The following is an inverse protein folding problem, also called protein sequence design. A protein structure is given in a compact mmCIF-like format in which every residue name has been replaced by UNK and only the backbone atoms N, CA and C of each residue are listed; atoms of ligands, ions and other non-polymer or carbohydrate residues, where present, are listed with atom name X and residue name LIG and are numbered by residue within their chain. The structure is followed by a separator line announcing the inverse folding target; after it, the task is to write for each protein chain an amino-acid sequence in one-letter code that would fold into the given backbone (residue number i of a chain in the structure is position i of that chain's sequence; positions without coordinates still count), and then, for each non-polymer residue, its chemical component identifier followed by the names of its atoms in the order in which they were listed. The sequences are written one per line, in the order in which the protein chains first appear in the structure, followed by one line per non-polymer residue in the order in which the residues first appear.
data_IF_317104422762
#
_entry.id   IF_317104422762
#
_cell.length_a   1.000
_cell.length_b   1.000
_cell.length_c   1.000
_cell.angle_alpha   90.00
_cell.angle_beta   90.00
_cell.angle_gamma   90.00
#
_symmetry.space_group_name_H-M   'P 1'
#
loop_
_entity.id
_entity.type
_entity.pdbx_description
1 polymer ?
#
# COMPACT_ATOMS: atom_id res chain seq x y z
N UNK A 1 42.55 -37.80 -60.54
CA UNK A 1 42.34 -39.02 -59.77
C UNK A 1 40.68 -38.52 -59.74
N UNK A 2 39.72 -38.96 -60.88
CA UNK A 2 38.71 -39.11 -60.18
C UNK A 2 37.95 -39.64 -59.04
N UNK A 3 36.93 -39.39 -58.01
CA UNK A 3 36.82 -40.00 -57.07
C UNK A 3 35.14 -40.55 -57.68
N UNK A 4 35.38 -42.20 -57.72
CA UNK A 4 34.03 -42.69 -57.87
C UNK A 4 33.44 -42.32 -57.65
N UNK A 5 31.98 -42.31 -58.12
CA UNK A 5 30.54 -42.00 -57.81
C UNK A 5 29.93 -42.80 -56.47
N UNK A 6 30.72 -43.72 -55.92
CA UNK A 6 30.96 -44.57 -54.91
C UNK A 6 30.88 -43.66 -53.48
N UNK A 7 31.93 -42.89 -53.62
CA UNK A 7 33.09 -42.39 -52.88
C UNK A 7 32.30 -40.94 -52.07
N UNK A 8 31.52 -40.31 -53.99
CA UNK A 8 30.92 -39.33 -53.62
C UNK A 8 29.59 -39.31 -52.49
N UNK A 9 28.71 -40.52 -52.76
CA UNK A 9 27.70 -40.92 -52.27
C UNK A 9 28.27 -41.00 -51.00
N UNK A 10 29.09 -41.33 -50.55
CA UNK A 10 29.31 -41.87 -49.72
C UNK A 10 30.10 -40.19 -48.22
N UNK A 11 30.33 -39.74 -49.12
CA UNK A 11 30.71 -38.39 -48.35
C UNK A 11 29.52 -37.17 -47.83
N UNK A 12 28.33 -37.63 -49.37
CA UNK A 12 26.44 -36.87 -49.07
C UNK A 12 25.94 -37.69 -47.88
N UNK A 13 26.00 -39.19 -47.65
CA UNK A 13 25.52 -39.90 -46.68
C UNK A 13 26.16 -39.58 -45.04
N UNK A 14 27.42 -39.40 -45.55
CA UNK A 14 28.05 -38.90 -43.98
C UNK A 14 27.80 -36.96 -43.35
N UNK A 15 27.64 -36.66 -44.66
CA UNK A 15 27.06 -35.10 -44.52
C UNK A 15 25.81 -35.11 -43.85
N UNK A 16 24.71 -36.02 -44.24
CA UNK A 16 23.39 -35.93 -44.02
C UNK A 16 23.58 -36.11 -42.63
N UNK A 17 24.10 -37.78 -42.09
CA UNK A 17 24.60 -37.89 -40.66
C UNK A 17 24.89 -36.60 -39.84
N UNK A 18 26.09 -36.41 -39.84
CA UNK A 18 26.55 -35.07 -39.09
C UNK A 18 25.44 -33.72 -39.41
N UNK A 19 24.20 -33.37 -39.80
CA UNK A 19 23.21 -32.54 -40.07
C UNK A 19 22.16 -33.41 -39.32
N UNK A 20 21.88 -34.27 -39.00
CA UNK A 20 20.81 -35.29 -38.34
C UNK A 20 21.67 -35.14 -37.29
N UNK A 21 22.62 -35.09 -37.14
CA UNK A 21 22.93 -35.51 -35.47
C UNK A 21 23.00 -33.99 -34.61
N UNK A 22 23.26 -33.08 -35.39
CA UNK A 22 23.53 -31.62 -35.31
C UNK A 22 21.68 -31.14 -34.89
N UNK A 23 21.09 -31.40 -35.67
CA UNK A 23 19.39 -30.91 -35.52
C UNK A 23 18.92 -31.96 -34.21
N UNK A 24 19.76 -33.14 -34.06
CA UNK A 24 19.09 -34.12 -32.88
C UNK A 24 19.65 -33.23 -31.83
N UNK A 25 20.98 -32.81 -31.45
CA UNK A 25 21.22 -32.17 -30.97
C UNK A 25 20.74 -30.84 -30.35
N UNK A 26 20.08 -29.83 -30.85
CA UNK A 26 19.55 -28.90 -30.72
C UNK A 26 18.05 -29.20 -30.47
N UNK A 27 17.45 -30.39 -30.90
CA UNK A 27 16.10 -30.85 -30.53
C UNK A 27 16.19 -31.48 -28.95
N UNK A 28 16.94 -32.21 -28.38
CA UNK A 28 17.49 -32.46 -27.63
C UNK A 28 17.13 -31.54 -26.39
N UNK A 29 18.32 -30.42 -26.43
CA UNK A 29 17.88 -29.00 -26.07
C UNK A 29 16.83 -28.20 -25.57
N UNK A 30 16.28 -28.26 -26.80
CA UNK A 30 15.05 -27.78 -27.14
C UNK A 30 13.76 -27.92 -25.87
N UNK A 31 13.78 -29.90 -26.08
CA UNK A 31 13.00 -30.64 -25.47
C UNK A 31 13.41 -30.86 -24.02
N UNK A 32 14.75 -30.39 -23.62
CA UNK A 32 15.18 -30.45 -22.22
C UNK A 32 14.70 -28.57 -21.13
N UNK A 33 14.67 -27.21 -22.36
CA UNK A 33 14.87 -25.97 -22.08
C UNK A 33 12.60 -25.75 -22.03
N UNK A 34 12.15 -26.99 -22.56
CA UNK A 34 10.65 -26.82 -22.88
C UNK A 34 10.22 -27.11 -21.34
N UNK A 35 10.72 -28.77 -21.27
CA UNK A 35 10.41 -29.57 -20.08
C UNK A 35 10.83 -28.45 -18.10
N UNK A 36 11.68 -27.77 -18.22
CA UNK A 36 12.20 -26.50 -17.17
C UNK A 36 11.17 -25.95 -17.38
N UNK A 37 10.53 -25.22 -18.37
CA UNK A 37 9.95 -24.48 -18.33
C UNK A 37 8.50 -24.62 -17.51
N UNK A 38 8.44 -26.00 -17.94
CA UNK A 38 6.52 -26.26 -18.05
C UNK A 38 7.13 -26.77 -15.95
N UNK A 39 7.80 -27.61 -15.79
CA UNK A 39 7.81 -27.27 -14.43
C UNK A 39 7.80 -25.82 -13.18
N UNK A 40 8.76 -25.26 -13.93
CA UNK A 40 8.56 -23.82 -13.34
C UNK A 40 6.81 -23.37 -13.15
N UNK A 41 6.83 -23.55 -14.48
CA UNK A 41 5.05 -22.66 -14.48
C UNK A 41 3.73 -23.62 -13.89
N UNK A 42 4.26 -25.60 -13.82
CA UNK A 42 3.43 -25.93 -12.59
C UNK A 42 3.77 -25.95 -11.16
N UNK A 43 4.90 -25.98 -11.19
CA UNK A 43 4.96 -24.94 -9.29
C UNK A 43 4.27 -24.22 -9.47
N UNK A 44 4.37 -22.91 -10.31
CA UNK A 44 3.69 -21.48 -9.99
C UNK A 44 2.31 -21.62 -10.09
N UNK A 45 1.63 -22.56 -10.76
CA UNK A 45 0.49 -22.34 -10.82
C UNK A 45 -0.13 -23.38 -9.97
N UNK A 46 0.61 -24.58 -9.10
CA UNK A 46 0.55 -24.89 -7.83
C UNK A 46 -0.02 -24.00 -6.69
N UNK A 47 1.25 -23.64 -6.76
CA UNK A 47 1.17 -22.15 -5.64
C UNK A 47 0.28 -21.09 -5.86
N UNK A 48 -0.07 -20.58 -6.87
CA UNK A 48 -1.53 -19.79 -7.20
C UNK A 48 -2.70 -20.44 -6.78
N UNK A 49 -2.94 -21.74 -6.92
CA UNK A 49 -4.48 -22.40 -6.56
C UNK A 49 -4.04 -22.44 -5.00
N UNK A 50 -3.01 -23.21 -4.35
CA UNK A 50 -2.89 -22.56 -3.07
C UNK A 50 -3.43 -21.29 -2.44
N UNK A 51 -2.86 -20.45 -2.96
CA UNK A 51 -3.33 -18.70 -2.50
C UNK A 51 -5.20 -19.03 -2.68
N UNK A 52 -5.55 -18.97 -3.90
CA UNK A 52 -6.79 -19.23 -4.12
C UNK A 52 -7.69 -19.59 -2.83
N UNK A 53 -7.23 -21.07 -3.06
CA UNK A 53 -7.98 -22.17 -1.76
C UNK A 53 -8.21 -21.11 -0.57
N UNK A 54 -6.49 -20.81 -0.13
CA UNK A 54 -6.40 -20.11 1.18
C UNK A 54 -7.54 -19.22 1.13
N UNK A 55 -7.77 -18.43 0.08
CA UNK A 55 -8.30 -17.03 0.40
C UNK A 55 -9.91 -17.30 0.01
N UNK A 56 -10.47 -18.19 -0.85
CA UNK A 56 -11.73 -19.02 -0.79
C UNK A 56 -12.56 -19.07 0.86
N UNK A 57 -11.08 -20.16 1.48
CA UNK A 57 -11.18 -20.66 2.74
C UNK A 57 -11.83 -19.24 3.29
N UNK A 58 -10.89 -18.28 3.23
CA UNK A 58 -10.94 -17.11 4.23
C UNK A 58 -11.99 -16.19 3.63
N UNK A 59 -12.34 -15.79 2.27
CA UNK A 59 -13.88 -15.32 1.79
C UNK A 59 -15.19 -16.40 2.51
N UNK A 60 -15.36 -17.34 2.50
CA UNK A 60 -16.88 -18.08 2.01
C UNK A 60 -16.43 -19.46 2.89
N UNK A 61 -15.34 -19.47 3.61
CA UNK A 61 -15.22 -20.65 5.25
C UNK A 61 -16.06 -20.17 5.87
N UNK A 62 -16.34 -20.72 6.86
CA UNK A 62 -16.76 -20.79 8.47
C UNK A 62 -15.89 -19.75 9.63
N UNK A 63 -16.06 -18.50 9.50
CA UNK A 63 -15.27 -18.15 10.50
C UNK A 63 -15.02 -18.38 12.00
N UNK A 64 -15.60 -19.16 12.62
CA UNK A 64 -15.77 -20.45 13.35
C UNK A 64 -14.63 -21.49 13.16
N UNK A 65 -14.08 -21.51 14.46
CA UNK A 65 -13.16 -22.51 14.73
C UNK A 65 -13.75 -23.68 14.90
N UNK A 66 -14.88 -24.07 14.42
CA UNK A 66 -15.86 -25.42 14.33
C UNK A 66 -14.91 -26.14 13.39
N UNK A 67 -13.64 -27.08 14.07
CA UNK A 67 -13.01 -28.52 13.76
C UNK A 67 -14.55 -29.06 13.33
N UNK A 68 -14.35 -29.77 12.18
CA UNK A 68 -15.24 -30.84 11.78
C UNK A 68 -15.23 -32.01 12.78
N UNK A 69 -16.31 -32.40 12.98
CA UNK A 69 -16.89 -33.42 14.15
C UNK A 69 -15.88 -34.79 13.69
N UNK A 70 -15.41 -34.83 13.18
CA UNK A 70 -14.95 -36.53 13.07
C UNK A 70 -13.06 -36.49 12.67
N UNK A 71 -12.92 -36.10 13.54
CA UNK A 71 -11.20 -36.19 13.91
C UNK A 71 -11.17 -37.65 14.91
N UNK A 72 -10.74 -38.66 14.26
CA UNK A 72 -10.62 -39.87 15.14
C UNK A 72 -9.80 -39.33 16.41
N UNK A 73 -10.84 -39.66 17.97
CA UNK A 73 -10.06 -39.72 19.13
C UNK A 73 -10.62 -38.12 19.59
N UNK A 74 -11.33 -37.17 18.61
CA UNK A 74 -11.15 -36.09 19.77
C UNK A 74 -13.00 -35.66 19.77
N UNK A 75 -13.34 -36.24 21.11
CA UNK A 75 -14.68 -36.05 21.58
C UNK A 75 -14.84 -34.33 21.06
N UNK A 76 -16.47 -34.66 20.79
CA UNK A 76 -17.00 -33.33 20.69
C UNK A 76 -17.61 -32.65 21.95
N UNK A 77 -17.05 -32.07 22.84
CA UNK A 77 -16.95 -31.32 23.85
C UNK A 77 -18.22 -30.29 23.81
N UNK A 78 -18.56 -29.30 22.79
CA UNK A 78 -19.13 -28.38 22.96
C UNK A 78 -20.54 -28.28 21.87
N UNK A 79 -20.57 -29.81 21.14
CA UNK A 79 -21.94 -30.12 20.14
C UNK A 79 -23.09 -30.31 20.58
N UNK A 80 -23.79 -30.20 21.60
CA UNK A 80 -25.11 -30.79 22.20
C UNK A 80 -26.12 -29.97 21.53
N UNK A 81 -25.77 -28.63 21.42
CA UNK A 81 -26.86 -27.97 21.20
C UNK A 81 -27.50 -28.49 19.44
N UNK A 82 -26.42 -28.52 18.95
CA UNK A 82 -26.90 -29.28 17.26
C UNK A 82 -27.30 -30.65 17.04
N UNK A 83 -26.93 -31.46 17.97
CA UNK A 83 -27.41 -32.97 18.15
C UNK A 83 -28.38 -32.93 18.81
N UNK A 84 -28.94 -32.09 19.48
CA UNK A 84 -30.40 -32.35 19.91
C UNK A 84 -31.42 -31.06 19.47
N UNK A 85 -31.14 -30.72 18.36
CA UNK A 85 -31.62 -29.59 17.54
C UNK A 85 -32.27 -30.51 16.70
N UNK A 86 -33.69 -30.17 16.54
CA UNK A 86 -35.02 -30.69 15.35
C UNK A 86 -34.78 -29.61 13.99
N UNK A 87 -34.37 -31.00 13.11
CA UNK A 87 -34.55 -30.60 11.72
C UNK A 87 -35.32 -30.00 11.29
N UNK A 88 -37.04 -30.68 11.75
CA UNK A 88 -38.06 -29.79 11.02
C UNK A 88 -38.37 -28.44 11.82
N UNK A 89 -37.47 -28.23 13.15
CA UNK A 89 -37.76 -26.66 13.18
C UNK A 89 -37.27 -25.93 12.31
N UNK A 90 -38.32 -24.66 11.92
CA UNK A 90 -37.04 -23.59 11.12
C UNK A 90 -36.33 -22.51 12.04
N UNK A 91 -35.00 -22.53 11.23
CA UNK A 91 -33.69 -21.51 11.99
C UNK A 91 -34.96 -20.12 11.70
N UNK A 92 -34.38 -20.20 13.34
CA UNK A 92 -34.75 -18.70 13.51
C UNK A 92 -34.12 -17.54 12.77
N UNK A 93 -34.57 -16.87 11.82
CA UNK A 93 -33.88 -15.74 11.03
C UNK A 93 -33.35 -14.85 11.93
N UNK A 94 -32.12 -15.14 12.20
CA UNK A 94 -31.23 -14.05 13.16
C UNK A 94 -31.33 -13.02 12.19
N UNK A 95 -32.07 -11.96 11.49
CA UNK A 95 -31.90 -11.28 10.85
C UNK A 95 -31.88 -9.96 11.40
N UNK A 96 -30.61 -9.83 12.42
CA UNK A 96 -30.30 -8.61 13.35
C UNK A 96 -30.04 -7.27 12.06
N UNK A 97 -31.92 -6.42 12.64
CA UNK A 97 -31.67 -5.25 11.46
C UNK A 97 -30.30 -4.82 11.90
N UNK A 98 -29.89 -4.10 10.92
CA UNK A 98 -28.36 -3.51 10.92
C UNK A 98 -29.02 -2.00 11.43
N UNK A 99 -28.25 -2.61 13.12
CA UNK A 99 -28.35 -1.12 14.28
C UNK A 99 -27.72 -0.17 13.17
N UNK A 100 -27.78 1.47 13.48
CA UNK A 100 -27.40 2.15 13.31
C UNK A 100 -26.00 2.37 13.49
N UNK A 101 -24.78 2.36 12.49
CA UNK A 101 -23.44 2.51 13.17
C UNK A 101 -23.40 4.09 14.02
N UNK A 102 -23.18 4.00 14.47
CA UNK A 102 -23.00 5.48 15.45
C UNK A 102 -21.55 5.86 14.92
N UNK A 103 -21.79 7.05 14.55
CA UNK A 103 -21.28 8.11 14.10
C UNK A 103 -20.00 8.07 14.80
N UNK A 104 -18.59 7.98 14.14
CA UNK A 104 -17.06 8.16 13.96
C UNK A 104 -17.03 9.91 14.64
N UNK A 105 -16.56 9.91 16.30
CA UNK A 105 -16.15 10.88 16.89
C UNK A 105 -16.12 11.95 16.04
N UNK A 106 -16.38 13.29 15.53
CA UNK A 106 -15.06 13.87 15.06
C UNK A 106 -14.30 14.83 16.08
N UNK A 107 -13.13 15.39 14.98
CA UNK A 107 -11.45 15.44 15.86
C UNK A 107 -11.99 16.75 16.93
N UNK A 108 -13.23 17.71 16.48
CA UNK A 108 -13.68 18.62 17.81
C UNK A 108 -14.07 18.36 18.86
N UNK A 109 -14.33 16.73 18.63
CA UNK A 109 -15.00 16.26 19.99
C UNK A 109 -13.80 14.82 20.66
N UNK A 110 -13.10 14.59 20.19
CA UNK A 110 -11.75 13.67 20.28
C UNK A 110 -11.24 14.81 21.41
N UNK A 111 -10.74 16.07 21.03
CA UNK A 111 -10.02 16.40 22.11
C UNK A 111 -10.97 18.37 23.05
N UNK A 112 -11.94 17.37 22.35
CA UNK A 112 -13.07 18.36 23.98
C UNK A 112 -12.57 18.67 25.56
N UNK A 113 -12.33 19.51 25.90
CA UNK A 113 -11.14 19.22 27.31
C UNK A 113 -9.92 19.32 27.63
N UNK A 114 -9.19 18.83 26.10
CA UNK A 114 -7.77 19.07 26.43
C UNK A 114 -7.48 20.66 26.64
N UNK A 115 -6.55 20.79 27.45
CA UNK A 115 -6.08 21.86 27.55
C UNK A 115 -5.16 22.42 25.62
N UNK A 116 -5.50 23.22 25.60
CA UNK A 116 -5.01 23.92 23.57
C UNK A 116 -3.92 25.21 24.24
N UNK A 117 -2.88 25.01 23.38
CA UNK A 117 -1.80 26.19 23.70
C UNK A 117 -1.13 26.74 21.87
N UNK A 118 -1.55 27.61 22.52
CA UNK A 118 -1.27 28.37 20.81
C UNK A 118 0.57 28.58 20.52
N UNK A 119 1.19 28.22 19.62
CA UNK A 119 2.13 28.53 19.37
C UNK A 119 2.18 29.03 18.11
N UNK A 120 2.67 30.43 18.02
CA UNK A 120 3.11 31.46 16.66
C UNK A 120 4.53 31.21 16.28
N UNK A 121 4.95 30.49 14.65
CA UNK A 121 6.05 31.06 14.81
C UNK A 121 6.59 31.96 13.92
N UNK A 122 7.46 33.04 14.69
CA UNK A 122 7.92 34.22 13.86
C UNK A 122 8.87 34.55 12.34
N UNK A 123 8.56 35.35 11.95
CA UNK A 123 9.37 35.05 11.03
C UNK A 123 10.85 35.65 11.43
N UNK A 124 11.52 35.00 10.73
CA UNK A 124 13.26 35.43 11.15
C UNK A 124 14.17 36.95 10.76
N UNK A 125 14.63 37.57 11.68
CA UNK A 125 14.89 38.77 11.19
C UNK A 125 15.78 39.32 9.91
N UNK A 126 16.29 38.35 9.55
CA UNK A 126 16.65 38.69 7.82
C UNK A 126 15.68 38.80 6.52
N UNK A 127 14.16 37.78 7.37
CA UNK A 127 13.58 37.13 6.47
C UNK A 127 12.46 38.56 6.55
N UNK A 128 12.68 39.65 7.49
CA UNK A 128 12.01 40.84 7.79
C UNK A 128 11.83 42.06 6.87
N UNK A 129 13.48 41.77 6.20
CA UNK A 129 13.65 43.09 4.73
C UNK A 129 13.04 42.56 4.00
N UNK A 130 12.20 43.27 2.67
CA UNK A 130 12.08 42.99 1.78
C UNK A 130 13.53 42.96 0.64
N UNK A 131 13.22 41.83 0.02
CA UNK A 131 14.54 41.45 -0.96
C UNK A 131 14.95 42.10 -2.01
N UNK A 132 13.65 42.94 -2.45
CA UNK A 132 13.02 43.86 -3.52
C UNK A 132 14.01 45.50 -3.21
N UNK A 133 13.42 46.05 -2.06
CA UNK A 133 13.53 47.20 -2.05
C UNK A 133 14.01 47.88 -0.74
N UNK A 134 14.41 46.71 0.11
CA UNK A 134 15.54 47.00 1.22
C UNK A 134 14.30 47.38 2.70
N UNK A 135 12.99 47.60 2.27
CA UNK A 135 11.86 48.18 3.26
C UNK A 135 12.26 47.02 4.39
N UNK A 136 11.69 47.43 5.86
CA UNK A 136 10.98 46.72 6.83
C UNK A 136 9.37 46.40 6.54
N UNK A 137 9.14 44.82 6.81
CA UNK A 137 8.02 44.09 6.50
C UNK A 137 7.33 44.11 7.52
N UNK A 138 5.75 44.58 7.08
CA UNK A 138 4.76 44.42 8.16
C UNK A 138 4.22 43.23 8.19
N UNK A 139 3.65 43.29 9.55
CA UNK A 139 2.98 41.58 10.01
C UNK A 139 1.61 42.21 9.23
N UNK A 140 1.46 40.86 8.48
CA UNK A 140 -0.05 40.81 7.51
C UNK A 140 -1.09 40.25 7.90
N UNK A 141 -0.99 38.75 8.73
CA UNK A 141 -1.46 38.30 9.73
C UNK A 141 -1.21 36.93 9.90
N UNK A 142 -1.82 36.07 10.91
CA UNK A 142 -1.50 34.54 11.32
C UNK A 142 -2.39 33.85 10.58
N UNK A 143 -1.79 32.74 10.06
CA UNK A 143 -2.28 31.44 9.19
C UNK A 143 -1.59 30.40 10.27
N UNK A 144 -3.10 29.23 10.67
CA UNK A 144 -2.86 28.20 11.32
C UNK A 144 -2.73 27.15 9.96
N UNK A 145 -1.45 26.30 10.44
CA UNK A 145 -0.54 25.13 9.79
C UNK A 145 -0.82 23.84 10.26
N UNK A 146 -0.74 23.23 11.43
CA UNK A 146 -0.77 22.24 12.15
C UNK A 146 -1.07 21.87 13.81
N UNK A 147 -1.74 20.89 14.13
CA UNK A 147 -2.22 20.71 15.86
C UNK A 147 -1.37 19.35 15.97
N UNK A 148 -0.56 19.46 16.76
CA UNK A 148 -0.01 18.28 17.28
C UNK A 148 -0.52 17.64 19.22
N UNK A 149 -0.73 16.62 19.31
CA UNK A 149 -0.82 15.85 20.46
C UNK A 149 0.37 15.87 21.50
N UNK A 150 0.58 16.39 22.25
CA UNK A 150 1.99 16.26 23.19
C UNK A 150 1.45 15.14 24.01
N UNK A 151 1.91 14.30 24.57
CA UNK A 151 1.68 13.50 25.19
C UNK A 151 2.90 13.47 26.70
N UNK A 152 2.62 13.86 27.73
CA UNK A 152 3.32 13.59 29.28
C UNK A 152 2.70 13.04 29.95
N UNK A 153 3.38 11.89 30.63
CA UNK A 153 3.16 11.23 31.50
C UNK A 153 2.09 11.91 32.50
N UNK A 154 0.67 11.42 32.40
CA UNK A 154 -0.23 12.31 33.38
C UNK A 154 -0.76 13.43 33.11
N UNK A 155 -0.31 14.16 31.53
CA UNK A 155 -1.03 15.06 30.78
C UNK A 155 -1.01 14.70 29.20
N UNK A 156 -2.30 15.45 28.77
CA UNK A 156 -2.48 14.92 27.27
C UNK A 156 -2.69 16.72 26.76
N UNK A 157 -1.65 17.51 26.16
CA UNK A 157 -1.92 18.93 25.63
C UNK A 157 -1.83 18.97 24.12
N UNK A 158 -2.65 19.74 23.61
CA UNK A 158 -2.84 20.50 22.79
C UNK A 158 -2.13 21.53 21.91
N UNK A 159 -0.96 21.56 20.97
CA UNK A 159 -0.09 22.66 20.68
C UNK A 159 -0.93 22.53 19.11
N UNK A 160 -1.19 24.18 18.59
CA UNK A 160 -1.45 24.78 17.62
C UNK A 160 -0.84 25.94 17.18
N UNK A 161 0.17 25.23 16.11
CA UNK A 161 1.21 25.76 15.26
C UNK A 161 0.38 26.59 14.40
N UNK A 162 0.94 28.20 14.71
CA UNK A 162 0.41 29.10 13.58
C UNK A 162 1.59 30.04 12.98
N UNK A 163 1.96 30.36 11.66
CA UNK A 163 2.59 31.10 11.19
C UNK A 163 2.21 32.31 10.89
N UNK A 164 3.35 33.45 10.88
CA UNK A 164 3.05 34.81 10.90
C UNK A 164 3.71 34.96 9.16
N UNK A 165 2.73 35.99 8.40
CA UNK A 165 2.89 36.29 7.02
C UNK A 165 3.56 38.25 7.07
N UNK A 166 4.23 38.13 6.71
CA UNK A 166 4.77 39.67 6.08
C UNK A 166 4.32 39.91 4.97
N UNK A 167 4.12 41.33 5.12
CA UNK A 167 4.28 42.19 3.59
C UNK A 167 5.13 43.31 3.49
N UNK A 168 5.80 43.67 2.29
CA UNK A 168 6.37 44.72 1.80
C UNK A 168 5.63 46.28 1.92
N UNK A 169 5.23 47.18 2.62
CA UNK A 169 4.56 48.20 2.13
C UNK A 169 4.81 49.02 1.05
N UNK A 170 5.69 49.30 0.84
CA UNK A 170 6.49 50.07 0.05
C UNK A 170 6.00 49.35 -1.83
N UNK A 171 6.30 48.01 -1.54
CA UNK A 171 5.94 47.06 -3.05
C UNK A 171 4.31 46.73 -3.59
N UNK A 172 3.69 47.34 -1.81
CA UNK A 172 2.14 46.93 -2.23
C UNK A 172 1.22 48.51 -2.97
N UNK A 173 2.55 49.75 -2.46
CA UNK A 173 1.86 50.76 -2.78
C UNK A 173 2.69 51.23 -4.31
N UNK A 174 3.79 50.15 -4.94
CA UNK A 174 3.71 50.68 -6.48
C UNK A 174 4.88 51.49 -6.56
N UNK A 175 5.89 51.63 -5.30
CA UNK A 175 7.10 51.82 -5.80
C UNK A 175 7.99 51.39 -6.05
N UNK A 176 7.77 49.61 -5.93
CA UNK A 176 8.91 48.91 -6.11
C UNK A 176 8.88 48.28 -7.45
N UNK A 177 10.07 47.58 -8.12
CA UNK A 177 10.25 47.65 -9.58
C UNK A 177 9.55 46.31 -9.86
N UNK A 178 8.02 45.78 -9.36
CA UNK A 178 8.03 44.46 -9.66
C UNK A 178 6.15 45.17 -9.13
N UNK A 179 5.27 44.49 -10.42
CA UNK A 179 3.90 44.38 -10.89
C UNK A 179 3.16 43.79 -9.49
N UNK A 180 3.50 43.13 -8.62
CA UNK A 180 3.11 41.94 -7.14
C UNK A 180 3.95 42.47 -5.90
N UNK A 181 2.52 42.25 -5.39
CA UNK A 181 2.70 42.55 -3.61
C UNK A 181 4.10 41.21 -3.17
N UNK A 182 5.00 41.60 -2.57
CA UNK A 182 6.30 40.97 -1.66
C UNK A 182 5.34 40.24 -0.90
N UNK A 183 5.20 38.78 -0.69
CA UNK A 183 4.80 38.62 0.83
C UNK A 183 5.44 37.33 1.47
N UNK A 184 6.02 37.45 2.59
CA UNK A 184 6.86 36.29 3.14
C UNK A 184 6.84 35.95 4.15
N UNK A 185 6.33 34.21 4.14
CA UNK A 185 6.22 33.46 5.34
C UNK A 185 6.59 32.76 6.24
N UNK A 186 7.08 32.78 7.09
CA UNK A 186 7.70 31.78 7.98
C UNK A 186 7.82 30.86 8.07
N UNK A 187 9.26 30.12 7.52
CA UNK A 187 9.53 28.46 8.03
C UNK A 187 8.93 27.60 8.60
N UNK A 188 7.78 26.85 8.27
CA UNK A 188 7.51 25.72 9.45
C UNK A 188 8.41 24.28 9.56
N UNK A 189 9.24 24.37 10.51
CA UNK A 189 9.73 22.90 10.94
C UNK A 189 8.81 21.65 10.59
N UNK A 190 9.38 21.07 10.11
CA UNK A 190 8.63 19.65 9.57
C UNK A 190 8.33 18.49 11.13
#
# INVERSE_FOLDING_TARGET
MASSAKDIQLRELKDTISQLNTIMSEQTELIRSLRTIIEEKTAHEMVLQEQVDYLTKKLFGSSSEKTPADIPGQLNLFNEAEVYQDPELPEEDCSREPRPRKKKATHAELFKGLKVHKEVIPLDEEDKVCPVCGSPMERIGEEYVRRELVFTPAKCEVYEYYTESYGCPDCKEGKGDTEKSVIVKSKVPP
#
